data_IF_302670468416
#
_entry.id   IF_302670468416
#
_cell.length_a   1.000
_cell.length_b   1.000
_cell.length_c   1.000
_cell.angle_alpha   90.00
_cell.angle_beta   90.00
_cell.angle_gamma   90.00
#
_symmetry.space_group_name_H-M   'P 1'
#
loop_
_entity.id
_entity.type
_entity.pdbx_description
1 polymer ?
#
# COMPACT_ATOMS: atom_id res chain seq x y z
N UNK A 1 -10.16 -16.43 -20.08
CA UNK A 1 -9.69 -15.94 -18.93
C UNK A 1 -10.95 -16.98 -18.15
N UNK A 2 -10.42 -18.21 -17.25
CA UNK A 2 -11.41 -18.90 -16.61
C UNK A 2 -11.80 -17.91 -15.76
N UNK A 3 -13.03 -18.11 -15.14
CA UNK A 3 -13.65 -17.95 -14.20
C UNK A 3 -12.92 -18.06 -12.69
N UNK A 4 -12.13 -17.06 -12.03
CA UNK A 4 -11.97 -17.95 -10.47
C UNK A 4 -12.85 -18.06 -9.63
N UNK A 5 -12.67 -19.21 -8.80
CA UNK A 5 -13.45 -20.22 -7.87
C UNK A 5 -13.25 -18.81 -6.67
N UNK A 6 -15.00 -18.46 -6.24
CA UNK A 6 -15.66 -17.67 -5.04
C UNK A 6 -14.51 -17.85 -3.51
N UNK A 7 -14.21 -19.33 -3.85
CA UNK A 7 -13.28 -19.76 -2.57
C UNK A 7 -11.80 -18.99 -2.58
N UNK A 8 -11.14 -18.42 -3.62
CA UNK A 8 -10.32 -18.04 -3.99
C UNK A 8 -10.17 -16.64 -3.82
N UNK A 9 -11.22 -16.32 -4.53
CA UNK A 9 -11.58 -14.39 -4.37
C UNK A 9 -11.54 -14.35 -3.02
N UNK A 10 -12.07 -15.29 -1.90
CA UNK A 10 -12.59 -15.05 -0.81
C UNK A 10 -11.15 -14.69 0.63
N UNK A 11 -10.43 -15.56 0.37
CA UNK A 11 -8.84 -16.22 0.61
C UNK A 11 -8.18 -14.60 0.47
N UNK A 12 -7.96 -14.33 -1.24
CA UNK A 12 -7.23 -13.41 -1.78
C UNK A 12 -7.93 -12.05 -1.07
N UNK A 13 -8.89 -11.52 -0.76
CA UNK A 13 -9.53 -10.27 -0.51
C UNK A 13 -9.41 -10.19 1.43
N UNK A 14 -9.51 -11.74 1.86
CA UNK A 14 -8.91 -11.81 3.17
C UNK A 14 -7.72 -11.27 3.36
N UNK A 15 -6.63 -11.08 2.40
CA UNK A 15 -5.57 -10.87 2.52
C UNK A 15 -4.98 -9.41 2.16
N UNK A 16 -6.28 -8.82 1.52
CA UNK A 16 -5.88 -7.70 1.26
C UNK A 16 -6.54 -7.01 2.48
N UNK A 17 -6.97 -7.23 3.40
CA UNK A 17 -7.88 -6.42 4.32
C UNK A 17 -7.17 -5.84 5.23
N UNK A 18 -5.88 -6.24 5.84
CA UNK A 18 -4.99 -5.67 6.55
C UNK A 18 -4.28 -4.60 5.90
N UNK A 19 -3.94 -4.47 4.51
CA UNK A 19 -3.58 -3.58 3.89
C UNK A 19 -4.60 -2.45 3.56
N UNK A 20 -5.88 -2.64 3.15
CA UNK A 20 -6.54 -1.66 2.85
C UNK A 20 -6.91 -0.98 4.49
N UNK A 21 -7.00 -1.38 5.63
CA UNK A 21 -7.13 -1.19 6.74
C UNK A 21 -5.97 0.18 7.24
N UNK A 22 -4.66 -0.25 7.18
CA UNK A 22 -3.72 0.47 7.30
C UNK A 22 -3.34 1.90 6.63
N UNK A 23 -4.50 1.73 4.96
CA UNK A 23 -4.20 3.07 4.39
C UNK A 23 -5.15 3.74 4.35
N UNK A 24 -6.00 3.45 4.97
CA UNK A 24 -6.94 4.04 5.37
C UNK A 24 -7.17 5.49 6.04
N UNK A 25 -6.52 5.64 7.34
CA UNK A 25 -6.05 6.79 8.09
C UNK A 25 -5.56 7.32 7.67
N UNK A 26 -4.59 7.18 7.26
CA UNK A 26 -3.58 7.89 5.93
C UNK A 26 -4.29 9.10 4.86
N UNK A 27 -5.41 8.29 4.33
CA UNK A 27 -5.84 9.18 3.21
C UNK A 27 -6.74 9.97 3.80
N UNK A 28 -7.34 9.24 5.18
CA UNK A 28 -8.77 10.40 5.68
C UNK A 28 -8.42 10.98 6.79
N UNK A 29 -7.94 10.27 7.95
CA UNK A 29 -7.36 10.96 9.08
C UNK A 29 -6.57 11.94 8.92
N UNK A 30 -5.23 11.73 8.38
CA UNK A 30 -3.94 12.56 8.22
C UNK A 30 -4.40 13.90 7.80
N UNK A 31 -5.15 13.85 6.34
CA UNK A 31 -5.48 15.75 6.25
C UNK A 31 -6.05 16.12 6.97
N UNK A 32 -7.03 15.74 7.62
CA UNK A 32 -7.96 16.00 8.58
C UNK A 32 -7.55 16.41 9.92
N UNK A 33 -6.54 15.78 10.60
CA UNK A 33 -5.78 16.28 11.28
C UNK A 33 -4.65 17.59 11.66
N UNK A 34 -4.09 17.61 10.26
CA UNK A 34 -3.05 18.48 10.09
C UNK A 34 -4.39 19.72 9.50
N UNK A 35 -4.84 19.68 9.04
CA UNK A 35 -5.72 20.76 8.61
C UNK A 35 -6.71 21.61 9.59
N UNK A 36 -7.22 20.30 10.42
CA UNK A 36 -8.42 20.98 11.19
C UNK A 36 -8.35 21.08 12.68
N UNK A 37 -7.55 19.86 13.07
CA UNK A 37 -7.04 20.10 14.53
C UNK A 37 -5.89 20.56 14.92
N UNK A 38 -4.76 20.70 13.91
CA UNK A 38 -3.40 21.52 13.51
C UNK A 38 -3.45 22.78 13.53
N UNK A 39 -4.36 23.24 12.43
CA UNK A 39 -4.22 24.57 11.85
C UNK A 39 -3.69 24.85 10.67
N UNK A 40 -3.24 23.52 9.97
CA UNK A 40 -2.03 23.60 8.84
C UNK A 40 -3.00 23.67 7.89
N UNK A 41 -2.69 25.52 6.71
CA UNK A 41 -3.35 25.71 5.67
C UNK A 41 -3.81 24.64 4.60
N UNK A 42 -4.69 23.97 4.14
CA UNK A 42 -5.50 23.01 3.10
C UNK A 42 -4.15 22.95 2.19
N UNK A 43 -3.71 24.00 1.53
CA UNK A 43 -2.85 23.94 0.40
C UNK A 43 -1.62 23.42 0.52
N UNK A 44 -0.91 23.26 1.83
CA UNK A 44 0.09 22.91 2.70
C UNK A 44 0.15 21.72 2.07
N UNK A 45 -0.87 21.19 3.02
CA UNK A 45 -1.61 19.54 3.09
C UNK A 45 -1.52 19.01 1.97
N UNK A 46 -2.27 19.36 1.36
CA UNK A 46 -2.61 19.21 -0.24
C UNK A 46 -0.94 19.01 -0.91
N UNK A 47 0.11 19.97 -0.75
CA UNK A 47 1.13 19.83 -1.83
C UNK A 47 1.95 18.55 -0.98
N UNK A 48 1.78 18.56 0.37
CA UNK A 48 2.30 17.76 1.00
C UNK A 48 1.86 16.07 0.29
N UNK A 49 0.42 15.95 0.78
CA UNK A 49 0.53 14.62 0.21
C UNK A 49 0.50 14.47 -1.76
N UNK A 50 0.33 15.83 -2.49
CA UNK A 50 0.67 15.47 -3.84
C UNK A 50 1.99 15.24 -3.79
N UNK A 51 3.09 15.14 -2.93
CA UNK A 51 4.47 15.38 -3.60
C UNK A 51 4.55 13.59 -2.82
N UNK A 52 3.98 12.86 -2.27
CA UNK A 52 4.04 12.15 -1.66
C UNK A 52 3.26 11.28 -2.84
N UNK A 53 2.44 11.54 -3.46
CA UNK A 53 2.07 10.73 -4.74
C UNK A 53 3.24 10.36 -5.96
N UNK A 54 3.60 11.53 -6.03
CA UNK A 54 4.83 11.58 -7.06
C UNK A 54 6.03 10.69 -6.79
N UNK A 55 6.13 10.69 -5.21
CA UNK A 55 7.02 9.91 -4.83
C UNK A 55 6.41 8.43 -4.94
N UNK A 56 4.92 7.38 -4.64
CA UNK A 56 4.40 6.42 -4.83
C UNK A 56 4.60 6.09 -6.32
N UNK A 57 4.29 6.90 -7.47
CA UNK A 57 4.57 6.57 -8.35
C UNK A 57 5.95 5.68 -9.08
N UNK A 58 6.99 6.67 -8.17
CA UNK A 58 8.12 6.37 -9.31
C UNK A 58 8.32 4.86 -8.47
N UNK A 59 7.99 4.66 -6.95
CA UNK A 59 8.45 3.32 -6.21
C UNK A 59 8.00 2.55 -6.67
N UNK A 60 6.52 2.44 -7.06
CA UNK A 60 5.68 1.15 -7.26
C UNK A 60 6.07 0.77 -8.74
N UNK A 61 6.79 1.37 -9.58
CA UNK A 61 6.71 0.55 -10.86
C UNK A 61 8.77 -0.60 -10.65
N UNK A 62 9.35 0.35 -9.30
CA UNK A 62 10.50 -0.29 -8.83
C UNK A 62 10.46 -1.25 -8.43
N UNK A 63 9.20 -1.49 -7.35
CA UNK A 63 9.27 -2.22 -6.22
C UNK A 63 8.26 -3.61 -7.25
N UNK A 64 7.51 -3.33 -7.79
CA UNK A 64 6.94 -4.23 -9.35
C UNK A 64 8.24 -4.98 -9.94
N UNK A 65 9.25 -4.26 -10.61
CA UNK A 65 9.83 -5.27 -11.23
C UNK A 65 10.95 -5.98 -10.61
N UNK A 66 11.41 -5.04 -8.87
CA UNK A 66 12.21 -5.67 -8.14
C UNK A 66 11.36 -7.14 -7.62
N UNK A 67 10.37 -7.56 -7.18
CA UNK A 67 9.28 -8.26 -6.73
C UNK A 67 9.23 -9.47 -8.53
N UNK A 68 9.17 -9.04 -9.65
CA UNK A 68 8.88 -9.83 -11.06
C UNK A 68 10.31 -10.56 -11.24
N UNK A 69 11.50 -9.53 -10.82
CA UNK A 69 13.03 -10.28 -11.08
C UNK A 69 13.06 -10.97 -9.53
N UNK A 70 12.74 -11.16 -8.64
CA UNK A 70 13.62 -11.94 -8.04
C UNK A 70 13.29 -13.58 -7.79
N UNK A 71 14.53 -14.12 -7.57
CA UNK A 71 14.00 -15.62 -8.06
C UNK A 71 14.64 -16.33 -6.57
N UNK A 72 13.38 -16.44 -5.85
CA UNK A 72 13.69 -17.20 -4.55
C UNK A 72 13.30 -18.73 -5.06
N UNK A 73 13.58 -19.64 -4.08
CA UNK A 73 12.92 -20.97 -3.71
C UNK A 73 11.49 -21.17 -3.29
N UNK A 74 11.22 -20.65 -2.89
CA UNK A 74 9.81 -19.97 -2.35
C UNK A 74 8.52 -19.09 -3.30
N UNK A 75 8.85 -18.86 -4.52
CA UNK A 75 8.68 -18.12 -5.78
C UNK A 75 9.30 -16.86 -5.94
N UNK A 76 8.65 -16.10 -6.86
CA UNK A 76 8.96 -14.99 -7.20
C UNK A 76 8.96 -13.46 -6.35
N UNK A 77 7.15 -13.85 -6.13
CA UNK A 77 6.33 -12.78 -5.09
C UNK A 77 6.62 -13.18 -3.87
N UNK A 78 6.28 -13.85 -3.09
CA UNK A 78 6.04 -14.88 -2.13
C UNK A 78 7.23 -14.30 -0.67
N UNK A 79 8.71 -13.96 -0.96
CA UNK A 79 9.43 -13.69 -0.26
C UNK A 79 9.38 -12.26 0.00
N UNK A 80 8.71 -11.19 -0.47
CA UNK A 80 8.27 -9.74 -0.62
C UNK A 80 7.52 -9.61 0.23
N UNK A 81 6.08 -10.44 -0.38
CA UNK A 81 4.89 -10.49 0.77
C UNK A 81 5.39 -10.79 1.96
N UNK A 82 6.32 -12.08 2.66
CA UNK A 82 6.41 -12.27 3.67
C UNK A 82 7.49 -11.50 4.65
N UNK A 83 8.46 -10.53 3.54
CA UNK A 83 9.04 -9.11 4.26
C UNK A 83 8.28 -8.25 4.75
N UNK A 84 7.49 -8.13 3.49
CA UNK A 84 6.08 -6.81 3.86
C UNK A 84 5.57 -7.28 5.24
N UNK A 85 5.08 -8.33 5.82
CA UNK A 85 4.40 -8.73 6.66
C UNK A 85 4.97 -7.74 8.33
N UNK A 86 6.18 -7.88 8.09
CA UNK A 86 6.69 -7.45 9.48
C UNK A 86 7.14 -6.06 9.60
N UNK A 87 7.36 -6.00 8.25
CA UNK A 87 7.72 -3.64 7.81
C UNK A 87 6.39 -3.08 7.97
N UNK A 88 4.99 -3.91 7.87
CA UNK A 88 3.74 -3.04 8.13
C UNK A 88 3.11 -2.92 9.28
N UNK A 89 3.68 -4.10 10.29
CA UNK A 89 3.35 -4.28 11.41
C UNK A 89 4.07 -3.46 12.32
N UNK A 90 5.24 -2.34 12.03
CA UNK A 90 5.89 -1.35 12.40
C UNK A 90 5.16 0.02 12.03
#
# INVERSE_FOLDING_TARGET
MSRLSNKVLFYYSLADLPVTMSIFPVIVFIPRFYSNDMGIAVATVGTIMLLSRVFDVMTDPIMGYLSDHTRSRWGRRKPWIALSVPVMML
#
